data_IF_985989488370
#
_entry.id   IF_985989488370
#
_cell.length_a   1.000
_cell.length_b   1.000
_cell.length_c   1.000
_cell.angle_alpha   90.00
_cell.angle_beta   90.00
_cell.angle_gamma   90.00
#
_symmetry.space_group_name_H-M   'P 1'
#
loop_
_entity.id
_entity.type
_entity.pdbx_description
1 polymer ?
#
# COMPACT_ATOMS: atom_id res chain seq x y z
N UNK A 1 -19.25 -1.50 -10.39
CA UNK A 1 -18.43 -0.55 -9.93
C UNK A 1 -19.45 -0.61 -8.45
N UNK A 2 -19.59 -0.24 -7.40
CA UNK A 2 -20.05 -0.89 -6.10
C UNK A 2 -20.31 0.98 -5.67
N UNK A 3 -18.92 1.65 -6.05
CA UNK A 3 -18.83 2.96 -5.45
C UNK A 3 -18.90 3.76 -6.32
N UNK A 4 -19.88 4.63 -7.24
CA UNK A 4 -20.48 5.17 -8.35
C UNK A 4 -19.45 7.06 -8.34
N UNK A 5 -17.81 6.93 -8.53
CA UNK A 5 -17.49 7.77 -8.38
C UNK A 5 -17.90 9.00 -9.61
N UNK A 6 -17.99 10.05 -9.11
CA UNK A 6 -18.49 11.29 -10.48
C UNK A 6 -17.49 11.32 -11.65
N UNK A 7 -16.38 10.50 -11.73
CA UNK A 7 -15.24 10.95 -12.95
C UNK A 7 -14.40 9.46 -12.66
N UNK A 8 -14.40 9.17 -13.93
CA UNK A 8 -13.41 8.30 -14.26
C UNK A 8 -12.38 8.05 -14.65
N UNK A 9 -11.09 7.32 -13.82
CA UNK A 9 -9.99 7.84 -14.35
C UNK A 9 -9.37 6.94 -15.61
N UNK A 10 -9.17 7.59 -17.55
CA UNK A 10 -8.64 6.66 -18.36
C UNK A 10 -7.86 6.25 -17.86
N UNK A 11 -7.45 5.15 -19.01
CA UNK A 11 -5.60 4.57 -19.61
C UNK A 11 -4.93 5.76 -19.72
N UNK A 12 -3.86 5.80 -18.67
CA UNK A 12 -3.04 6.20 -19.50
C UNK A 12 -1.82 5.88 -20.23
N UNK A 13 -0.62 6.61 -20.21
CA UNK A 13 0.31 5.76 -21.41
C UNK A 13 1.32 4.82 -20.48
N UNK A 14 1.17 4.63 -19.35
CA UNK A 14 2.08 3.23 -18.82
C UNK A 14 0.58 2.02 -19.51
N UNK A 15 -0.39 2.08 -19.01
CA UNK A 15 -1.35 1.03 -20.10
C UNK A 15 -1.39 1.06 -21.12
N UNK A 16 -1.65 2.20 -22.17
CA UNK A 16 -1.31 2.17 -23.50
C UNK A 16 0.43 1.07 -23.98
N UNK A 17 1.04 1.57 -22.81
CA UNK A 17 2.78 0.44 -23.22
C UNK A 17 2.22 -0.68 -22.79
N UNK A 18 1.66 -0.89 -22.06
CA UNK A 18 1.44 -2.23 -21.23
C UNK A 18 0.19 -2.82 -21.23
N UNK A 19 -0.59 -3.52 -22.68
CA UNK A 19 -1.77 -3.28 -22.38
C UNK A 19 -2.34 -4.61 -21.64
N UNK A 20 -1.37 -5.57 -21.86
CA UNK A 20 -1.72 -7.26 -21.62
C UNK A 20 -0.36 -7.65 -20.87
N UNK A 21 -0.51 -9.22 -20.21
CA UNK A 21 0.36 -9.84 -19.61
C UNK A 21 1.73 -10.01 -20.67
N UNK A 22 1.14 -10.09 -21.90
CA UNK A 22 2.47 -10.87 -22.53
C UNK A 22 3.04 -9.80 -22.63
N UNK A 23 2.89 -8.27 -23.01
CA UNK A 23 3.24 -6.87 -23.44
C UNK A 23 4.77 -7.17 -21.53
N UNK A 24 3.46 -6.94 -20.67
CA UNK A 24 4.27 -7.12 -19.28
C UNK A 24 5.90 -8.01 -19.16
N UNK A 25 5.66 -9.06 -19.66
CA UNK A 25 6.99 -10.05 -19.70
C UNK A 25 7.66 -10.01 -20.67
N UNK A 26 7.18 -8.93 -21.88
CA UNK A 26 8.57 -8.91 -22.49
C UNK A 26 8.99 -7.47 -22.22
N UNK A 27 8.68 -6.57 -21.48
CA UNK A 27 8.88 -5.35 -20.93
C UNK A 27 9.60 -5.90 -19.50
N UNK A 28 9.38 -6.62 -18.74
CA UNK A 28 10.00 -6.82 -17.63
C UNK A 28 11.43 -7.78 -17.83
N UNK A 29 11.49 -8.14 -18.75
CA UNK A 29 12.59 -9.46 -18.82
C UNK A 29 12.95 -10.20 -17.77
N UNK A 30 14.52 -9.91 -17.25
CA UNK A 30 15.02 -10.67 -16.23
C UNK A 30 14.72 -9.81 -14.49
N UNK A 31 14.34 -8.31 -14.58
CA UNK A 31 13.55 -7.66 -13.74
C UNK A 31 12.26 -8.39 -12.63
N UNK A 32 11.68 -9.23 -14.15
CA UNK A 32 10.53 -10.05 -13.11
C UNK A 32 10.79 -11.35 -12.13
N UNK A 33 12.36 -11.51 -12.24
CA UNK A 33 12.70 -12.65 -12.02
C UNK A 33 12.15 -12.99 -9.58
N UNK A 34 11.91 -11.68 -9.44
CA UNK A 34 11.37 -12.01 -7.82
C UNK A 34 10.32 -11.78 -7.80
N UNK A 35 9.11 -11.45 -8.82
CA UNK A 35 7.56 -11.46 -8.58
C UNK A 35 7.58 -12.75 -9.53
N UNK A 36 8.36 -13.60 -10.60
CA UNK A 36 8.00 -15.06 -10.96
C UNK A 36 8.36 -16.33 -10.01
N UNK A 37 9.66 -15.86 -9.19
CA UNK A 37 9.59 -16.70 -8.33
C UNK A 37 8.42 -16.44 -6.90
N UNK A 38 7.89 -15.46 -6.79
CA UNK A 38 6.86 -15.08 -5.47
C UNK A 38 5.62 -16.11 -5.97
N UNK A 39 5.24 -15.48 -7.56
CA UNK A 39 3.96 -16.32 -7.86
C UNK A 39 4.14 -18.32 -8.12
N UNK A 40 5.33 -18.65 -8.47
CA UNK A 40 5.62 -20.06 -8.45
C UNK A 40 5.61 -20.94 -7.22
N UNK A 41 6.18 -19.89 -6.25
CA UNK A 41 5.56 -20.54 -4.54
C UNK A 41 4.48 -20.54 -4.22
N UNK A 42 4.02 -19.23 -4.88
CA UNK A 42 2.35 -19.40 -4.16
C UNK A 42 1.70 -20.11 -4.76
N UNK A 43 1.55 -21.15 -5.93
CA UNK A 43 1.18 -21.89 -6.89
C UNK A 43 1.58 -23.24 -5.97
N UNK A 44 2.69 -23.53 -5.75
CA UNK A 44 2.97 -24.74 -5.11
C UNK A 44 2.62 -24.57 -3.85
N UNK A 45 2.27 -23.74 -2.90
CA UNK A 45 1.91 -23.45 -1.86
C UNK A 45 0.24 -23.82 -1.59
N UNK A 46 -0.03 -22.90 -2.96
CA UNK A 46 -2.00 -22.89 -2.71
C UNK A 46 -2.67 -23.87 -3.56
N UNK A 47 -1.74 -24.92 -4.19
CA UNK A 47 -1.97 -26.22 -4.67
C UNK A 47 -3.56 -26.96 -3.81
N UNK A 48 -2.92 -27.18 -2.44
CA UNK A 48 -3.54 -27.97 -1.37
C UNK A 48 -4.98 -26.66 -1.12
N UNK A 49 -5.34 -25.92 -1.23
CA UNK A 49 -6.96 -24.90 -1.47
C UNK A 49 -7.94 -25.40 -3.13
N UNK A 50 -6.79 -25.54 -4.05
CA UNK A 50 -7.27 -26.03 -5.26
C UNK A 50 -8.83 -26.89 -5.21
N UNK A 51 -10.03 -26.11 -5.45
CA UNK A 51 -11.13 -27.20 -5.81
C UNK A 51 -11.67 -26.72 -7.52
N UNK A 52 -12.45 -28.03 -7.73
CA UNK A 52 -12.58 -28.20 -8.81
C UNK A 52 -12.73 -27.18 -10.15
N UNK A 53 -12.24 -26.24 -11.20
CA UNK A 53 -12.70 -25.02 -11.71
C UNK A 53 -11.48 -24.00 -11.25
N UNK A 54 -10.49 -24.10 -10.26
CA UNK A 54 -9.66 -23.21 -9.74
C UNK A 54 -8.52 -22.75 -10.31
N UNK A 55 -8.14 -23.66 -11.27
CA UNK A 55 -7.05 -23.64 -11.71
C UNK A 55 -6.77 -22.44 -13.02
N UNK A 56 -8.28 -22.14 -13.43
CA UNK A 56 -8.73 -20.91 -13.74
C UNK A 56 -8.08 -18.94 -12.85
N UNK A 57 -8.58 -19.45 -12.01
CA UNK A 57 -8.57 -18.30 -11.17
C UNK A 57 -7.45 -18.11 -10.64
N UNK A 58 -6.42 -19.44 -10.62
CA UNK A 58 -4.98 -18.87 -9.76
C UNK A 58 -4.06 -18.25 -10.95
N UNK A 59 -3.88 -18.92 -12.16
CA UNK A 59 -3.93 -18.57 -13.32
C UNK A 59 -4.18 -16.81 -13.94
N UNK A 60 -5.03 -16.84 -13.61
CA UNK A 60 -5.67 -15.34 -14.31
C UNK A 60 -4.81 -13.93 -12.78
N UNK A 61 -5.27 -14.55 -11.45
CA UNK A 61 -4.73 -13.88 -10.53
C UNK A 61 -3.25 -13.70 -10.63
N UNK A 62 -2.20 -14.72 -11.06
CA UNK A 62 -0.86 -14.61 -11.53
C UNK A 62 -0.58 -13.97 -12.15
N UNK A 63 -1.73 -13.90 -13.11
CA UNK A 63 -1.62 -12.75 -14.33
C UNK A 63 -1.76 -11.23 -14.82
N UNK A 64 -2.63 -11.14 -13.55
CA UNK A 64 -3.18 -9.81 -13.29
C UNK A 64 -1.89 -9.11 -12.18
N UNK A 65 -1.41 -10.23 -11.59
CA UNK A 65 -0.20 -9.87 -10.26
C UNK A 65 0.97 -9.06 -11.35
N UNK A 66 1.27 -10.01 -11.87
CA UNK A 66 1.79 -9.84 -13.21
C UNK A 66 2.08 -8.26 -13.84
N UNK A 67 1.11 -8.18 -14.24
CA UNK A 67 0.52 -6.98 -15.04
C UNK A 67 0.61 -5.54 -14.07
N UNK A 68 0.11 -5.57 -12.74
CA UNK A 68 0.12 -5.01 -11.85
C UNK A 68 1.25 -4.23 -11.75
N UNK A 69 2.17 -5.47 -11.14
CA UNK A 69 3.79 -5.08 -11.03
C UNK A 69 4.56 -4.39 -11.57
N UNK A 70 4.35 -5.01 -13.16
CA UNK A 70 5.09 -4.65 -14.40
C UNK A 70 4.40 -2.97 -14.37
N UNK A 71 3.67 -2.55 -14.78
CA UNK A 71 2.94 -1.00 -14.75
C UNK A 71 3.41 -0.29 -13.52
N UNK A 72 3.40 -0.71 -12.55
CA UNK A 72 4.00 0.29 -11.64
C UNK A 72 5.51 0.07 -11.46
N UNK A 73 6.25 -0.58 -12.09
CA UNK A 73 7.76 -0.60 -12.31
C UNK A 73 8.36 0.06 -13.51
N UNK A 74 7.25 -0.02 -14.21
CA UNK A 74 7.54 1.02 -15.51
C UNK A 74 6.92 2.96 -15.01
N UNK A 75 6.10 2.68 -13.82
CA UNK A 75 5.16 4.29 -13.36
C UNK A 75 6.20 4.83 -12.86
N UNK A 76 6.54 3.94 -11.64
CA UNK A 76 7.11 4.62 -10.38
C UNK A 76 8.39 3.98 -9.36
N UNK A 77 8.67 2.97 -10.82
CA UNK A 77 9.62 1.91 -10.35
C UNK A 77 10.99 1.92 -10.94
N UNK A 78 11.91 0.57 -11.13
CA UNK A 78 13.17 1.05 -11.75
C UNK A 78 13.22 0.57 -13.08
N UNK A 79 11.84 0.53 -14.01
CA UNK A 79 12.25 0.23 -15.23
C UNK A 79 11.75 1.61 -15.73
N UNK A 80 11.23 2.63 -14.97
CA UNK A 80 10.59 3.94 -15.16
C UNK A 80 11.61 5.52 -14.90
N UNK A 81 11.48 6.30 -15.36
CA UNK A 81 12.03 7.71 -15.23
C UNK A 81 11.39 8.20 -13.81
N UNK A 82 10.61 7.84 -13.43
CA UNK A 82 9.77 8.68 -12.44
C UNK A 82 9.98 7.57 -10.74
N UNK A 83 11.04 7.89 -10.40
CA UNK A 83 11.28 6.50 -9.24
C UNK A 83 10.47 7.21 -8.25
N UNK A 84 9.79 5.92 -7.21
CA UNK A 84 9.20 6.67 -6.09
C UNK A 84 9.79 5.51 -5.09
N UNK A 85 10.55 5.95 -3.90
CA UNK A 85 10.93 5.20 -2.97
C UNK A 85 10.35 4.26 -2.20
N UNK A 86 9.33 4.56 -2.37
CA UNK A 86 8.23 3.59 -1.40
C UNK A 86 6.90 2.92 -2.10
N UNK A 87 6.46 3.66 -2.87
CA UNK A 87 4.66 3.32 -3.93
C UNK A 87 5.65 2.88 -5.51
N UNK A 88 6.55 1.44 -4.79
CA UNK A 88 7.11 1.00 -6.25
C UNK A 88 7.10 -0.35 -6.59
N UNK A 89 7.45 -0.99 -6.94
CA UNK A 89 7.33 -2.91 -7.60
C UNK A 89 7.59 -3.25 -6.45
N UNK A 90 8.95 -2.87 -5.78
CA UNK A 90 9.51 -3.54 -4.49
C UNK A 90 8.11 -3.60 -3.45
N UNK A 91 7.17 -2.74 -3.19
CA UNK A 91 5.89 -2.73 -2.05
C UNK A 91 4.77 -3.92 -2.82
N UNK A 92 4.71 -4.00 -3.65
CA UNK A 92 3.98 -5.06 -3.88
C UNK A 92 4.79 -6.01 -3.82
N UNK A 93 5.84 -6.79 -3.91
CA UNK A 93 6.54 -7.86 -3.42
C UNK A 93 6.62 -7.66 -1.61
N UNK A 94 6.51 -6.67 -1.54
CA UNK A 94 6.47 -6.92 0.74
C UNK A 94 5.33 -7.68 0.82
N UNK A 95 3.90 -6.64 0.01
CA UNK A 95 2.54 -7.33 0.43
C UNK A 95 2.08 -8.38 0.24
N UNK A 96 2.61 -8.85 -1.59
CA UNK A 96 2.10 -10.15 -1.84
C UNK A 96 2.98 -11.03 -1.66
N UNK A 97 4.60 -10.63 -0.82
CA UNK A 97 5.44 -11.55 -0.39
C UNK A 97 5.12 -11.65 1.14
N UNK A 98 6.03 -11.08 2.14
CA UNK A 98 6.18 -11.11 3.25
C UNK A 98 5.18 -10.70 4.08
N UNK A 99 4.44 -9.83 3.86
CA UNK A 99 3.06 -9.55 4.18
C UNK A 99 2.06 -10.56 4.68
N UNK A 100 1.57 -11.32 3.76
CA UNK A 100 0.93 -12.65 3.55
C UNK A 100 1.60 -13.75 3.69
N UNK A 101 2.83 -13.81 3.91
CA UNK A 101 3.47 -14.55 4.59
C UNK A 101 3.22 -15.25 6.04
N UNK A 102 3.22 -13.73 6.38
CA UNK A 102 2.82 -13.54 7.67
C UNK A 102 1.63 -13.93 8.62
N UNK A 103 1.08 -13.67 7.32
CA UNK A 103 -0.61 -13.29 8.01
C UNK A 103 -1.07 -15.07 7.64
N UNK A 104 -0.36 -15.78 6.71
CA UNK A 104 -0.97 -16.85 6.27
C UNK A 104 -0.34 -17.89 7.25
N UNK A 105 0.93 -17.62 7.88
CA UNK A 105 1.97 -18.52 8.73
C UNK A 105 1.03 -18.21 10.50
N UNK A 106 0.30 -16.79 10.79
CA UNK A 106 0.13 -16.68 12.02
C UNK A 106 -1.74 -17.37 11.63
N UNK A 107 -2.67 -17.18 10.73
CA UNK A 107 -3.38 -18.03 10.56
C UNK A 107 -3.93 -18.98 10.68
N UNK A 108 -2.83 -19.96 9.28
CA UNK A 108 -2.78 -20.77 8.84
C UNK A 108 -3.53 -21.00 7.28
N UNK A 109 -3.10 -21.86 6.41
CA UNK A 109 -3.32 -21.34 5.32
C UNK A 109 -5.01 -21.73 4.80
N UNK A 110 -5.64 -22.30 5.70
CA UNK A 110 -7.02 -23.07 5.72
C UNK A 110 -7.88 -22.11 6.47
N UNK A 111 -7.27 -20.84 6.76
CA UNK A 111 -8.12 -20.43 7.42
C UNK A 111 -8.66 -19.36 6.73
N UNK A 112 -8.60 -18.61 5.04
CA UNK A 112 -9.13 -17.98 4.23
C UNK A 112 -9.24 -18.66 3.15
N UNK A 113 -10.03 -19.39 1.98
CA UNK A 113 -10.24 -19.57 0.97
C UNK A 113 -9.50 -19.24 -0.21
N UNK A 114 -8.93 -19.85 -0.82
CA UNK A 114 -8.24 -19.63 -2.42
C UNK A 114 -8.86 -18.66 -2.47
N UNK A 115 -9.96 -17.74 -3.34
CA UNK A 115 -10.55 -16.86 -3.64
C UNK A 115 -9.86 -15.71 -2.88
N UNK A 116 -10.07 -15.94 -1.54
CA UNK A 116 -9.68 -14.40 -0.66
C UNK A 116 -8.10 -14.67 -0.88
N UNK A 117 -7.10 -15.52 -0.60
CA UNK A 117 -6.18 -15.25 -0.87
C UNK A 117 -5.45 -14.65 -2.10
N UNK A 118 -6.58 -14.71 -3.07
CA UNK A 118 -6.19 -14.07 -4.76
C UNK A 118 -7.26 -12.76 -5.05
N UNK A 119 -7.93 -12.73 -3.67
CA UNK A 119 -7.87 -11.30 -3.56
C UNK A 119 -7.18 -10.35 -2.75
N UNK A 120 -6.38 -11.04 -2.04
CA UNK A 120 -5.63 -10.17 -1.34
C UNK A 120 -3.89 -10.15 -2.19
N UNK A 121 -3.52 -11.21 -2.87
CA UNK A 121 -2.64 -10.32 -4.20
C UNK A 121 -3.23 -9.94 -4.89
N UNK A 122 -4.09 -9.60 -5.52
CA UNK A 122 -4.89 -8.74 -6.46
C UNK A 122 -4.52 -7.14 -5.70
N UNK A 123 -4.76 -7.15 -4.36
CA UNK A 123 -4.77 -6.33 -3.58
C UNK A 123 -3.75 -5.01 -3.61
N UNK A 124 -2.32 -6.24 -3.48
CA UNK A 124 -1.08 -5.93 -3.28
C UNK A 124 -0.60 -5.52 -4.38
N UNK A 125 -0.67 -6.03 -5.54
CA UNK A 125 -0.39 -5.65 -6.95
C UNK A 125 -0.76 -4.64 -7.50
N UNK A 126 -2.29 -4.14 -7.15
CA UNK A 126 -2.93 -2.78 -7.72
C UNK A 126 -3.65 -1.87 -7.28
N UNK A 127 -3.73 -1.62 -5.72
CA UNK A 127 -3.80 -0.72 -4.84
C UNK A 127 -3.41 0.96 -5.11
N UNK A 128 -1.57 0.55 -5.31
CA UNK A 128 -0.95 1.67 -5.70
C UNK A 128 -0.31 1.87 -7.31
N UNK A 129 -1.34 1.67 -7.62
CA UNK A 129 -0.91 1.54 -9.34
C UNK A 129 -0.95 3.21 -9.37
N UNK A 130 -1.69 4.11 -9.10
CA UNK A 130 -1.40 5.08 -9.70
C UNK A 130 -1.09 6.35 -8.11
N UNK A 131 0.14 6.99 -8.36
CA UNK A 131 0.73 7.68 -7.04
C UNK A 131 0.50 9.24 -7.43
N UNK A 132 0.33 10.04 -8.46
CA UNK A 132 0.52 11.28 -9.01
C UNK A 132 -0.94 11.81 -9.34
N UNK A 133 -2.27 11.22 -9.02
CA UNK A 133 -3.23 12.01 -8.99
C UNK A 133 -3.68 13.26 -8.72
N UNK A 134 -4.14 14.21 -9.25
CA UNK A 134 -4.52 15.57 -8.91
C UNK A 134 -5.16 15.30 -7.77
N UNK A 135 -4.94 16.06 -6.33
CA UNK A 135 -5.42 16.03 -4.91
C UNK A 135 -7.05 16.36 -4.91
N UNK A 136 -7.90 15.37 -4.94
CA UNK A 136 -9.02 15.05 -4.60
C UNK A 136 -9.83 13.70 -3.69
N UNK A 137 -10.61 14.12 -2.67
CA UNK A 137 -11.30 13.53 -1.68
C UNK A 137 -12.71 13.35 -2.36
N UNK A 138 -13.29 12.25 -2.53
CA UNK A 138 -14.81 12.05 -3.10
C UNK A 138 -14.92 11.17 -1.96
N UNK A 139 -16.11 11.11 -0.30
CA UNK A 139 -16.35 10.28 0.36
C UNK A 139 -15.05 9.44 1.57
N UNK A 140 -14.21 10.47 1.18
CA UNK A 140 -12.86 10.49 1.89
C UNK A 140 -12.22 9.48 1.13
N UNK A 141 -12.11 8.83 0.01
CA UNK A 141 -11.60 7.96 -0.88
C UNK A 141 -10.59 9.10 -1.96
N UNK A 142 -9.27 8.80 -1.67
CA UNK A 142 -8.56 9.56 -2.48
C UNK A 142 -8.53 9.30 -3.84
N UNK A 143 -8.09 10.63 -4.41
CA UNK A 143 -7.49 10.06 -6.10
C UNK A 143 -6.46 9.16 -6.79
N UNK A 144 -5.97 9.12 -5.92
CA UNK A 144 -4.78 8.03 -6.39
C UNK A 144 -5.62 6.70 -6.21
N UNK A 145 -6.22 6.44 -5.11
CA UNK A 145 -7.18 4.94 -4.88
C UNK A 145 -8.27 4.81 -5.54
N UNK A 146 -9.08 6.11 -6.11
CA UNK A 146 -9.81 5.67 -7.27
C UNK A 146 -9.15 5.53 -8.67
N UNK A 147 -7.66 6.23 -9.03
CA UNK A 147 -8.00 5.81 -10.33
C UNK A 147 -7.41 4.71 -10.32
N UNK A 148 -6.43 3.98 -8.96
CA UNK A 148 -5.70 2.54 -8.92
C UNK A 148 -6.75 1.31 -9.09
N UNK A 149 -8.45 2.12 -8.47
CA UNK A 149 -9.39 1.45 -8.51
C UNK A 149 -9.46 0.90 -10.06
N UNK A 150 -10.14 1.78 -10.63
CA UNK A 150 -10.28 2.08 -12.23
C UNK A 150 -9.41 1.38 -13.25
N UNK A 151 -8.43 1.21 -13.29
CA UNK A 151 -6.83 0.80 -13.67
C UNK A 151 -7.08 -0.38 -12.92
N UNK A 152 -7.02 -1.30 -11.68
CA UNK A 152 -7.38 -2.29 -11.36
C UNK A 152 -8.35 -3.11 -12.04
N UNK A 153 -9.61 -2.49 -12.15
CA UNK A 153 -10.72 -3.16 -12.96
C UNK A 153 -10.13 -3.15 -14.18
N UNK A 154 -9.56 -2.97 -15.04
CA UNK A 154 -9.12 -2.66 -16.56
C UNK A 154 -8.08 -4.28 -16.45
N UNK A 155 -7.51 -4.30 -15.64
CA UNK A 155 -6.32 -5.33 -15.49
C UNK A 155 -6.87 -6.55 -15.40
N UNK A 156 -8.16 -6.76 -14.13
CA UNK A 156 -9.49 -7.31 -14.58
C UNK A 156 -9.43 -8.21 -15.91
N UNK A 157 -9.98 -7.11 -16.36
CA UNK A 157 -10.63 -7.43 -17.85
C UNK A 157 -9.60 -8.20 -18.67
N UNK A 158 -8.46 -7.66 -18.83
CA UNK A 158 -7.12 -7.63 -19.44
C UNK A 158 -6.83 -9.35 -19.17
N UNK A 159 -6.88 -9.86 -17.92
CA UNK A 159 -6.47 -10.94 -17.63
C UNK A 159 -7.87 -12.33 -17.34
N UNK A 160 -8.45 -11.81 -17.99
CA UNK A 160 -9.76 -13.02 -18.57
C UNK A 160 -10.62 -12.50 -17.28
N UNK A 161 -11.01 -11.96 -15.98
CA UNK A 161 -11.69 -12.31 -15.12
C UNK A 161 -13.70 -11.67 -15.85
N UNK A 162 -14.47 -12.24 -15.30
CA UNK A 162 -15.38 -11.90 -15.77
C UNK A 162 -16.34 -11.07 -14.51
N UNK A 163 -16.99 -10.37 -15.24
CA UNK A 163 -17.78 -9.04 -14.32
C UNK A 163 -18.71 -9.73 -13.62
N UNK A 164 -19.34 -10.57 -13.93
CA UNK A 164 -20.32 -11.36 -13.84
C UNK A 164 -20.07 -12.60 -12.99
N UNK A 165 -19.43 -13.55 -13.23
CA UNK A 165 -18.86 -14.64 -12.44
C UNK A 165 -17.90 -14.43 -11.26
N UNK A 166 -17.22 -13.32 -11.36
CA UNK A 166 -15.90 -13.00 -11.05
C UNK A 166 -16.25 -11.19 -10.05
N UNK A 167 -17.94 -11.18 -9.89
CA UNK A 167 -18.42 -9.93 -9.62
C UNK A 167 -17.91 -9.85 -7.86
N UNK A 168 -18.00 -11.22 -6.97
CA UNK A 168 -17.21 -10.41 -6.00
C UNK A 168 -15.40 -10.20 -5.91
N UNK A 169 -14.97 -10.65 -6.82
CA UNK A 169 -13.65 -10.15 -6.85
C UNK A 169 -13.32 -8.78 -7.10
N UNK A 170 -14.15 -8.24 -7.83
CA UNK A 170 -14.41 -7.00 -8.76
C UNK A 170 -14.71 -5.87 -7.52
N UNK A 171 -16.16 -6.66 -7.05
CA UNK A 171 -15.85 -6.03 -5.46
C UNK A 171 -15.07 -5.73 -4.87
N UNK A 172 -14.68 -6.91 -3.68
CA UNK A 172 -13.80 -7.18 -2.66
C UNK A 172 -12.38 -6.10 -3.34
N UNK A 173 -11.77 -5.84 -4.52
CA UNK A 173 -10.82 -5.26 -5.30
C UNK A 173 -11.20 -3.41 -4.89
N UNK A 174 -12.27 -3.13 -5.10
CA UNK A 174 -12.91 -2.03 -5.16
C UNK A 174 -12.75 -1.50 -3.69
N UNK A 175 -13.67 -2.23 -2.90
CA UNK A 175 -13.59 -2.07 -1.70
C UNK A 175 -12.17 -1.98 -0.65
N UNK A 176 -11.41 -2.93 -0.82
CA UNK A 176 -10.13 -2.64 -0.84
C UNK A 176 -8.89 -1.89 -0.89
N UNK A 177 -8.87 -1.37 -1.98
CA UNK A 177 -8.22 0.18 -2.53
C UNK A 177 -8.95 1.31 -2.23
N UNK A 178 -10.32 1.14 -1.90
CA UNK A 178 -10.74 2.73 -1.20
C UNK A 178 -10.54 2.41 0.03
N UNK A 179 -10.47 0.97 0.66
CA UNK A 179 -10.45 1.46 2.50
C UNK A 179 -9.03 1.43 2.60
N UNK A 180 -8.08 0.97 1.95
CA UNK A 180 -6.68 1.37 2.20
C UNK A 180 -6.47 3.00 2.30
N UNK A 181 -7.23 3.92 1.77
CA UNK A 181 -7.20 5.73 1.90
C UNK A 181 -6.52 5.69 3.10
N UNK A 182 -5.75 6.24 3.06
CA UNK A 182 -5.24 6.99 4.60
C UNK A 182 -5.90 8.62 4.51
N UNK A 183 -7.18 8.89 5.62
CA UNK A 183 -7.57 9.96 5.63
C UNK A 183 -6.80 11.05 5.66
N UNK A 184 -6.63 11.60 4.52
CA UNK A 184 -5.81 13.01 4.03
C UNK A 184 -6.43 14.51 4.56
N UNK A 185 -6.81 14.74 5.10
CA UNK A 185 -6.83 16.31 5.77
C UNK A 185 -6.45 17.13 5.21
N UNK A 186 -6.36 18.10 3.82
CA UNK A 186 -5.39 18.79 3.59
C UNK A 186 -4.77 19.94 4.73
N UNK A 187 -3.58 20.51 4.52
CA UNK A 187 -3.20 21.30 5.30
C UNK A 187 -4.09 22.73 4.71
N UNK A 188 -4.41 23.81 5.67
CA UNK A 188 -4.66 25.15 5.27
C UNK A 188 -3.47 25.57 4.59
N UNK A 189 -3.93 26.19 3.33
CA UNK A 189 -2.66 27.50 2.88
C UNK A 189 -2.65 26.43 1.21
N UNK A 190 -3.11 25.82 0.48
CA UNK A 190 -3.13 25.43 -1.05
C UNK A 190 -1.98 25.08 -1.62
N UNK A 191 -0.82 25.01 -0.69
CA UNK A 191 0.35 24.13 -1.19
C UNK A 191 -0.38 22.77 -1.61
N UNK A 192 0.47 22.24 -2.92
CA UNK A 192 0.48 21.38 -3.63
C UNK A 192 0.62 20.12 -2.53
N UNK A 193 -0.55 19.19 -2.85
CA UNK A 193 -0.56 18.34 -1.54
C UNK A 193 -0.12 16.78 -1.85
N UNK A 194 0.56 16.35 -0.68
CA UNK A 194 1.24 15.52 -0.91
C UNK A 194 0.10 14.42 0.46
N UNK A 195 0.13 12.74 -0.44
CA UNK A 195 -0.79 12.06 0.35
C UNK A 195 0.63 12.09 1.87
N UNK A 196 1.61 11.94 1.53
CA UNK A 196 2.37 11.99 3.12
C UNK A 196 2.63 12.90 3.80
N UNK A 197 2.01 14.16 3.38
CA UNK A 197 1.68 15.50 4.91
C UNK A 197 0.28 15.04 5.59
N UNK A 198 -0.05 14.08 5.11
CA UNK A 198 -1.62 14.50 5.54
C UNK A 198 -2.11 13.34 6.71
N UNK A 199 -1.72 13.62 8.06
CA UNK A 199 -2.05 12.44 9.13
C UNK A 199 -2.95 13.97 9.72
N UNK A 200 -4.24 13.94 9.37
CA UNK A 200 -4.98 14.72 10.30
C UNK A 200 -6.59 14.61 10.39
N UNK A 201 -6.84 12.83 9.93
CA UNK A 201 -7.62 12.49 10.85
C UNK A 201 -7.94 10.76 10.44
N UNK A 202 -7.91 9.83 11.42
CA UNK A 202 -8.72 8.33 11.68
C UNK A 202 -8.23 7.47 11.17
N UNK A 203 -6.66 7.62 10.27
CA UNK A 203 -5.96 6.25 10.27
C UNK A 203 -6.65 5.60 8.84
N UNK A 204 -6.92 4.25 8.13
CA UNK A 204 -7.33 3.73 7.13
C UNK A 204 -8.54 4.06 7.35
N UNK A 205 -9.43 4.43 6.03
CA UNK A 205 -10.87 4.23 5.84
C UNK A 205 -11.33 3.29 5.73
N UNK A 206 -10.62 2.19 6.07
CA UNK A 206 -11.48 0.58 6.15
C UNK A 206 -12.66 0.54 7.46
N UNK A 207 -12.21 1.29 8.61
CA UNK A 207 -12.87 1.08 9.50
C UNK A 207 -13.72 2.14 9.58
N UNK A 208 -14.08 2.49 8.52
CA UNK A 208 -15.71 3.46 8.53
C UNK A 208 -16.17 3.64 6.79
N UNK A 209 -15.59 2.12 6.24
CA UNK A 209 -16.43 1.57 4.93
C UNK A 209 -17.44 1.54 4.92
N UNK A 210 -18.28 0.59 6.05
CA UNK A 210 -19.40 0.40 6.51
C UNK A 210 -20.45 1.54 6.61
N UNK A 211 -20.09 2.97 6.73
CA UNK A 211 -21.08 4.43 6.99
C UNK A 211 -20.89 4.47 5.16
N UNK A 212 -19.36 4.57 4.82
CA UNK A 212 -19.73 4.77 3.33
C UNK A 212 -20.66 4.22 2.52
N UNK A 213 -20.78 2.59 2.45
CA UNK A 213 -21.36 1.41 2.40
C UNK A 213 -23.09 2.04 2.15
N UNK A 214 -22.91 2.56 3.85
CA UNK A 214 -24.77 2.67 4.31
C UNK A 214 -25.35 4.15 3.62
N UNK A 215 -24.49 4.81 3.02
CA UNK A 215 -24.82 6.06 2.08
C UNK A 215 -24.86 6.00 0.60
N UNK A 216 -23.69 4.63 0.54
CA UNK A 216 -24.10 4.56 -1.33
C UNK A 216 -24.55 3.38 -1.91
N UNK A 217 -24.52 2.28 -1.14
CA UNK A 217 -25.10 1.15 -1.49
C UNK A 217 -26.54 0.76 -0.12
N UNK A 218 -27.76 1.14 0.03
CA UNK A 218 -28.57 1.01 1.33
C UNK A 218 -28.70 -0.37 1.18
N UNK A 219 -28.35 -1.04 1.66
CA UNK A 219 -28.94 -2.68 2.23
C UNK A 219 -27.77 -3.54 2.13
N UNK A 220 -26.21 -3.07 1.90
CA UNK A 220 -25.18 -3.87 1.12
C UNK A 220 -24.68 -4.96 2.64
N UNK A 221 -25.66 -4.60 3.84
CA UNK A 221 -25.36 -5.82 4.91
C UNK A 221 -25.88 -7.19 4.45
N UNK A 222 -26.97 -6.99 3.39
CA UNK A 222 -28.26 -8.15 2.95
C UNK A 222 -27.45 -8.57 2.02
N UNK A 223 -26.32 -8.06 1.21
CA UNK A 223 -25.28 -9.06 -0.08
C UNK A 223 -24.20 -9.01 1.03
N UNK A 224 -24.26 -10.96 0.54
CA UNK A 224 -23.33 -11.63 0.98
C UNK A 224 -21.80 -11.39 1.05
N UNK A 225 -21.68 -10.75 -0.48
CA UNK A 225 -20.54 -10.78 -1.50
C UNK A 225 -20.22 -9.04 -0.96
N UNK A 226 -21.14 -8.02 -0.75
CA UNK A 226 -20.59 -6.80 0.02
C UNK A 226 -19.83 -7.40 1.46
N UNK A 227 -20.63 -7.84 2.48
CA UNK A 227 -20.36 -8.40 3.42
C UNK A 227 -18.49 -9.18 3.73
N UNK A 228 -18.39 -10.04 2.46
CA UNK A 228 -17.37 -10.26 2.61
C UNK A 228 -16.22 -9.61 1.55
N UNK A 229 -16.66 -8.83 0.88
CA UNK A 229 -15.50 -7.77 0.09
C UNK A 229 -15.25 -6.79 1.59
N UNK A 230 -16.37 -6.09 2.31
CA UNK A 230 -15.96 -5.46 3.55
C UNK A 230 -14.92 -5.68 4.33
N UNK A 231 -15.30 -6.96 4.45
CA UNK A 231 -13.99 -7.80 5.64
C UNK A 231 -12.84 -8.28 5.28
N UNK A 232 -12.85 -8.22 3.35
CA UNK A 232 -11.20 -8.60 3.03
C UNK A 232 -10.73 -7.09 3.28
N UNK A 233 -11.35 -5.95 2.73
CA UNK A 233 -11.34 -4.50 3.03
C UNK A 233 -10.36 -4.29 4.36
N UNK A 234 -10.86 -4.48 5.58
CA UNK A 234 -10.33 -4.90 6.65
C UNK A 234 -8.68 -5.40 6.99
N UNK A 235 -8.74 -6.36 5.84
CA UNK A 235 -6.87 -7.45 6.33
C UNK A 235 -6.80 -6.48 5.33
N UNK A 236 -7.04 -5.91 3.74
CA UNK A 236 -6.08 -4.96 3.00
C UNK A 236 -5.27 -4.03 3.98
N UNK A 237 -6.48 -3.12 4.91
CA UNK A 237 -6.05 -2.17 4.97
C UNK A 237 -4.23 -2.11 6.11
N UNK A 238 -4.56 -3.49 6.64
CA UNK A 238 -3.79 -4.12 7.85
C UNK A 238 -2.48 -4.86 6.84
N UNK A 239 -2.89 -5.05 5.90
CA UNK A 239 -1.52 -5.34 4.88
C UNK A 239 -0.68 -4.43 4.48
N UNK A 240 -1.44 -3.36 3.76
CA UNK A 240 -1.04 -2.19 3.41
C UNK A 240 0.10 -1.17 4.79
N UNK A 241 -0.60 -1.11 5.91
CA UNK A 241 0.08 -0.30 6.93
C UNK A 241 1.04 -1.48 7.83
N UNK A 242 1.22 -2.60 7.50
CA UNK A 242 1.73 -4.07 8.18
C UNK A 242 3.51 -3.11 8.49
N UNK A 243 3.97 -2.64 7.80
CA UNK A 243 5.09 -2.03 7.76
C UNK A 243 6.18 -1.69 9.63
N UNK A 244 4.47 -0.79 10.04
CA UNK A 244 5.06 -1.01 11.83
C UNK A 244 5.43 -1.79 12.28
N UNK A 245 4.83 -2.97 11.47
CA UNK A 245 5.28 -4.63 12.78
C UNK A 245 6.54 -5.16 11.56
N UNK A 246 7.17 -4.75 10.88
CA UNK A 246 8.38 -5.32 10.32
C UNK A 246 9.74 -5.21 11.40
N UNK A 247 10.54 -5.95 10.91
CA UNK A 247 11.87 -5.78 11.92
C UNK A 247 12.32 -4.73 11.84
N UNK A 248 12.97 -4.28 12.99
CA UNK A 248 12.97 -2.37 13.69
C UNK A 248 13.68 -1.99 12.08
N UNK A 249 14.59 -2.47 11.87
CA UNK A 249 15.15 -1.99 10.89
C UNK A 249 14.72 -1.43 9.30
N UNK A 250 14.03 -2.43 8.93
CA UNK A 250 13.10 -2.33 7.74
C UNK A 250 12.16 -1.57 8.08
N UNK A 251 11.08 -1.52 9.34
CA UNK A 251 10.14 -0.62 9.68
C UNK A 251 11.47 0.81 9.51
N UNK A 252 12.08 1.35 9.88
CA UNK A 252 12.80 2.61 10.13
C UNK A 252 13.36 3.08 8.71
N UNK A 253 13.72 1.83 7.90
CA UNK A 253 14.03 2.32 6.58
C UNK A 253 13.04 2.23 5.72
N UNK A 254 11.51 1.99 6.13
CA UNK A 254 10.24 2.28 5.10
C UNK A 254 9.96 4.05 5.82
N UNK A 255 9.81 3.96 6.73
CA UNK A 255 9.78 5.89 6.99
C UNK A 255 10.67 6.29 6.17
N UNK A 256 12.14 6.17 5.95
CA UNK A 256 12.72 6.93 5.28
C UNK A 256 12.78 7.23 4.43
N UNK A 257 11.90 6.01 3.65
CA UNK A 257 11.68 5.93 1.96
C UNK A 257 10.55 6.74 1.66
N UNK A 258 9.54 6.66 2.82
CA UNK A 258 7.89 7.80 2.66
C UNK A 258 8.67 9.08 2.84
N UNK A 259 9.62 9.38 3.64
CA UNK A 259 10.13 10.64 3.82
C UNK A 259 10.91 10.94 2.30
N UNK A 260 11.64 10.37 2.17
CA UNK A 260 11.89 10.88 0.42
C UNK A 260 11.05 10.93 -0.42
N UNK A 261 10.15 10.09 -0.52
CA UNK A 261 9.01 10.30 -1.72
C UNK A 261 8.36 11.33 -1.69
N UNK A 262 7.57 11.86 -0.09
CA UNK A 262 6.89 13.06 0.32
C UNK A 262 8.22 13.87 -0.60
N UNK A 263 9.00 14.25 -0.15
CA UNK A 263 9.77 15.36 -0.36
C UNK A 263 9.67 15.93 -2.15
N UNK A 264 10.28 14.51 -2.72
CA UNK A 264 10.07 14.46 -3.91
C UNK A 264 8.30 14.91 -4.68
N UNK A 265 7.41 14.36 -4.06
CA UNK A 265 5.89 14.75 -4.34
C UNK A 265 5.75 16.29 -3.93
N UNK A 266 6.59 16.78 -3.45
CA UNK A 266 6.00 18.17 -2.58
C UNK A 266 7.12 18.87 -3.87
N UNK A 267 7.79 18.60 -4.80
CA UNK A 267 8.97 19.05 -5.40
C UNK A 267 10.39 19.69 -4.84
N UNK A 268 10.49 19.05 -3.46
CA UNK A 268 11.31 19.26 -2.72
C UNK A 268 12.85 18.64 -3.03
N UNK A 269 13.50 19.71 -2.96
CA UNK A 269 15.44 18.77 -2.61
C UNK A 269 15.73 18.36 -1.83
N UNK A 270 15.93 17.69 -1.43
CA UNK A 270 16.45 16.70 0.25
C UNK A 270 17.87 17.96 0.46
N UNK A 271 18.88 18.31 -0.45
CA UNK A 271 19.45 18.92 -0.48
C UNK A 271 19.58 20.84 -0.18
N UNK A 272 18.05 20.85 -0.64
CA UNK A 272 18.01 22.41 -0.07
C UNK A 272 17.37 22.78 1.26
N UNK A 273 17.66 23.63 1.79
CA UNK A 273 17.35 23.84 3.13
C UNK A 273 15.80 24.38 3.46
N UNK A 274 15.17 24.56 2.82
CA UNK A 274 13.54 24.07 2.90
C UNK A 274 13.03 22.66 2.86
N UNK A 275 13.78 21.66 2.85
CA UNK A 275 13.75 20.19 3.22
C UNK A 275 13.89 20.06 4.54
N UNK A 276 14.66 20.78 5.63
CA UNK A 276 15.60 20.32 6.89
C UNK A 276 14.08 20.19 7.77
N UNK A 277 13.21 21.19 7.91
CA UNK A 277 12.52 21.20 9.05
C UNK A 277 11.26 20.23 8.44
N UNK A 278 10.40 19.95 7.04
CA UNK A 278 9.68 19.02 6.92
C UNK A 278 10.34 17.64 6.67
N UNK A 279 11.66 17.44 7.00
CA UNK A 279 11.95 16.08 7.00
C UNK A 279 12.20 15.56 8.47
N UNK A 280 12.61 16.62 9.46
CA UNK A 280 12.77 16.83 10.70
C UNK A 280 11.26 16.00 11.42
N UNK A 281 10.46 16.97 11.31
CA UNK A 281 9.09 17.07 11.63
C UNK A 281 8.52 15.66 11.24
N UNK A 282 8.84 15.16 9.85
CA UNK A 282 8.16 13.82 9.66
C UNK A 282 8.55 12.41 10.29
N UNK A 283 10.64 12.64 10.31
CA UNK A 283 11.23 11.58 10.83
C UNK A 283 11.10 11.58 12.26
N UNK A 284 10.76 12.51 12.96
CA UNK A 284 9.74 12.62 14.69
C UNK A 284 9.03 12.36 15.12
N UNK A 285 8.33 13.80 15.18
CA UNK A 285 6.63 14.03 15.41
C UNK A 285 5.62 13.69 14.42
N UNK A 286 5.90 13.06 13.62
CA UNK A 286 5.01 12.46 12.31
C UNK A 286 4.83 10.60 12.46
N UNK A 287 6.15 10.35 12.58
CA UNK A 287 6.42 9.18 12.74
C UNK A 287 5.82 8.83 14.40
N UNK A 288 6.10 9.09 15.46
CA UNK A 288 5.60 9.17 16.13
C UNK A 288 3.79 9.30 16.50
N UNK A 289 3.70 10.32 15.90
CA UNK A 289 1.80 10.30 15.63
C UNK A 289 1.00 9.05 14.97
N UNK A 290 1.68 9.23 13.77
CA UNK A 290 1.56 7.99 12.66
C UNK A 290 1.58 6.59 13.95
N UNK A 291 2.26 6.57 14.26
CA UNK A 291 2.22 4.81 14.74
C UNK A 291 1.71 4.60 16.18
N UNK A 292 1.29 6.11 16.88
CA UNK A 292 0.98 6.37 18.68
C UNK A 292 -0.33 6.22 18.27
N UNK A 293 -0.73 7.49 17.78
CA UNK A 293 -2.34 7.71 17.38
C UNK A 293 -3.09 7.60 16.31
N UNK A 294 -2.24 7.03 15.05
CA UNK A 294 -3.42 6.81 14.04
C UNK A 294 -3.56 5.53 13.29
N UNK A 295 -2.37 4.61 13.62
CA UNK A 295 -2.47 3.33 13.33
C UNK A 295 -2.72 2.56 13.88
N UNK A 296 -3.95 1.60 13.42
CA UNK A 296 -4.39 0.46 14.34
C UNK A 296 -5.17 -0.54 13.30
N UNK A 297 -4.43 -1.94 13.83
CA UNK A 297 -5.37 -3.06 12.98
C UNK A 297 -6.66 -2.97 12.79
N UNK A 298 -7.66 -2.79 11.76
CA UNK A 298 -8.58 -2.98 11.63
C UNK A 298 -9.21 -4.42 11.12
N UNK A 299 -8.75 -4.95 11.47
CA UNK A 299 -8.92 -6.63 11.39
C UNK A 299 -8.52 -7.55 12.74
N UNK A 300 -9.21 -8.97 12.56
CA UNK A 300 -8.58 -9.62 14.25
C UNK A 300 -6.99 -9.94 13.52
N UNK A 301 -7.43 -10.60 12.24
CA UNK A 301 -6.31 -11.19 11.44
C UNK A 301 -4.71 -10.65 11.45
N UNK A 302 -4.97 -9.32 11.47
CA UNK A 302 -4.32 -8.20 11.24
C UNK A 302 -3.58 -7.90 12.73
N UNK A 303 -4.30 -7.65 13.72
CA UNK A 303 -3.75 -7.87 14.76
C UNK A 303 -3.24 -8.96 15.27
N UNK A 304 -3.57 -10.18 14.93
CA UNK A 304 -2.91 -11.16 15.73
C UNK A 304 -1.35 -11.53 14.71
N UNK A 305 -1.74 -11.07 13.64
CA UNK A 305 -0.19 -11.83 12.32
C UNK A 305 0.88 -9.99 12.59
N UNK A 306 0.36 -9.44 13.50
CA UNK A 306 1.06 -7.89 12.86
C UNK A 306 1.30 -6.99 14.14
N UNK A 307 0.21 -7.35 15.55
CA UNK A 307 0.23 -6.83 16.56
C UNK A 307 1.77 -6.97 17.49
N UNK A 308 2.08 -8.04 17.92
CA UNK A 308 2.95 -8.64 18.60
C UNK A 308 4.45 -7.43 17.84
N UNK A 309 4.41 -7.49 16.77
CA UNK A 309 5.24 -6.71 15.63
C UNK A 309 5.44 -4.99 16.26
N UNK A 310 4.62 -4.81 15.95
CA UNK A 310 3.92 -3.45 16.32
C UNK A 310 4.70 -3.44 17.85
N UNK A 311 4.15 -3.62 18.69
CA UNK A 311 3.93 -3.49 20.14
C UNK A 311 5.97 -3.89 20.39
N UNK A 312 6.03 -4.67 19.48
CA UNK A 312 8.10 -4.95 20.05
C UNK A 312 8.66 -3.40 19.41
N UNK A 313 8.45 -2.85 18.28
CA UNK A 313 8.25 -1.67 17.83
C UNK A 313 8.51 -0.30 18.22
N UNK A 314 7.56 -0.06 19.46
CA UNK A 314 7.00 0.97 20.11
C UNK A 314 7.97 1.60 21.08
N UNK A 315 8.87 0.87 21.81
CA UNK A 315 9.64 1.35 22.49
C UNK A 315 11.37 1.69 21.96
N UNK A 316 11.35 0.98 20.63
CA UNK A 316 12.29 1.78 19.75
C UNK A 316 12.11 2.93 19.44
N UNK A 317 11.17 2.86 18.50
CA UNK A 317 10.41 4.57 17.80
C UNK A 317 10.92 5.64 18.59
N UNK A 318 9.86 5.17 19.59
CA UNK A 318 10.20 6.68 21.29
C UNK A 318 11.86 6.89 20.86
N UNK A 319 12.72 5.78 21.04
CA UNK A 319 14.26 5.71 21.27
C UNK A 319 14.82 6.55 20.03
N UNK A 320 14.43 6.61 18.95
CA UNK A 320 14.84 6.48 17.30
C UNK A 320 14.25 8.26 17.29
N UNK A 321 13.04 8.77 17.77
CA UNK A 321 12.48 10.17 17.56
C UNK A 321 13.49 10.46 18.24
N UNK A 322 13.48 10.03 19.89
CA UNK A 322 13.93 11.26 20.44
C UNK A 322 15.96 11.27 20.38
N UNK A 323 16.40 10.01 19.69
CA UNK A 323 17.98 10.08 19.56
C UNK A 323 18.08 10.78 18.67
N UNK A 324 17.52 11.12 17.30
CA UNK A 324 17.62 12.25 16.49
C UNK A 324 17.24 13.69 16.67
N UNK A 325 16.38 13.63 17.50
CA UNK A 325 16.01 15.20 17.96
C UNK A 325 17.81 15.45 19.21
N UNK A 326 17.98 14.55 19.93
CA UNK A 326 18.87 14.65 20.80
C UNK A 326 20.29 14.86 19.78
N UNK A 327 20.70 14.36 18.98
CA UNK A 327 22.08 14.61 18.02
C UNK A 327 21.60 15.52 16.87
N UNK A 328 20.57 16.01 16.67
CA UNK A 328 20.32 17.57 16.22
C UNK A 328 20.55 18.29 16.85
N UNK A 329 19.84 18.78 17.81
CA UNK A 329 20.38 19.49 19.67
C UNK A 329 22.30 19.66 19.70
N UNK A 330 22.29 18.35 19.76
CA UNK A 330 23.54 18.45 19.73
C UNK A 330 24.62 19.15 18.45
N UNK A 331 24.50 18.97 17.56
CA UNK A 331 25.42 19.00 16.31
C UNK A 331 24.89 20.41 15.94
N UNK A 332 24.01 21.30 16.14
CA UNK A 332 23.22 22.22 15.84
C UNK A 332 21.90 22.59 14.20
N UNK A 333 21.07 23.33 14.34
CA UNK A 333 20.32 23.19 13.43
C UNK A 333 20.21 22.46 11.90
N UNK A 334 19.64 21.42 11.63
CA UNK A 334 20.27 21.13 10.12
C UNK A 334 19.62 22.26 8.88
N UNK A 335 20.60 22.03 7.99
CA UNK A 335 20.52 22.64 7.23
C UNK A 335 20.01 22.43 5.65
N UNK A 336 19.90 20.94 5.55
CA UNK A 336 19.07 20.01 4.72
C UNK A 336 18.80 19.10 5.54
N UNK A 337 17.48 18.68 4.47
CA UNK A 337 16.77 17.61 4.65
C UNK A 337 17.82 16.12 4.78
N UNK A 338 18.80 15.77 3.82
CA UNK A 338 19.78 15.06 3.91
C UNK A 338 20.60 15.02 5.22
N UNK A 339 20.93 16.20 5.59
CA UNK A 339 21.44 16.14 7.40
C UNK A 339 20.42 15.51 8.03
N UNK A 340 19.46 15.55 8.23
CA UNK A 340 18.47 14.88 9.39
C UNK A 340 18.56 13.65 8.93
N UNK A 341 18.07 13.11 7.69
CA UNK A 341 18.15 11.84 7.36
C UNK A 341 19.72 10.78 7.92
N UNK A 342 20.71 11.79 7.75
CA UNK A 342 21.96 11.20 8.06
C UNK A 342 22.08 10.70 9.75
N UNK A 343 21.59 12.16 10.78
CA UNK A 343 21.64 11.93 11.88
C UNK A 343 19.96 10.99 12.36
N UNK A 344 18.82 10.61 10.95
CA UNK A 344 18.59 9.45 11.50
C UNK A 344 18.86 8.30 11.22
N UNK A 345 19.48 7.67 10.07
CA UNK A 345 20.37 6.32 9.95
C UNK A 345 21.51 6.42 10.93
N UNK A 346 21.95 7.45 11.39
CA UNK A 346 23.30 7.16 12.61
C UNK A 346 22.59 6.68 14.08
N UNK A 347 21.36 7.57 14.39
CA UNK A 347 20.86 7.25 15.22
C UNK A 347 20.03 5.68 15.84
N UNK A 348 19.61 5.33 14.22
CA UNK A 348 19.20 3.80 13.86
C UNK A 348 19.97 2.67 14.36
N UNK A 349 21.27 3.12 13.63
CA UNK A 349 22.56 2.57 13.95
C UNK A 349 22.77 1.74 15.27
N UNK A 350 23.04 2.88 16.20
CA UNK A 350 22.94 3.16 17.89
C UNK A 350 22.39 1.93 18.52
N UNK A 351 21.13 1.97 17.73
CA UNK A 351 20.23 1.25 18.45
C UNK A 351 19.89 -0.23 17.79
N UNK A 352 20.67 -0.30 17.05
CA UNK A 352 20.78 -2.05 16.18
C UNK A 352 22.18 -2.77 16.02
N UNK A 353 22.84 -2.30 17.06
CA UNK A 353 24.29 -3.06 17.79
C UNK A 353 23.76 -3.40 19.08
#
# INVERSE_FOLDING_TARGET
>A
MILPFPSRYPADETERRIPDVAAARTLAGAAAAPIEALLARRRAEWTALLEPGDATLLAHTEDAVRLGHARLAVRHGNLGSDFHAYHNEGHVLEICGSRIDRLRDTLGLRALALRDWCALMLFGACHDLRQREAPQLVDGIGANERASIDEAQRILDACGFSREHDADLHAALELMIAGSTFDARPVPGGYHYNAADLVQSGGALASRLDQVLDRRSPGWRQDPLLVAAQRLALVAADLDTANVAEPFTRFASTAENLCREREMLSGRSLAAGESALPVLGFLTDGQDRFFFELHRFQSDAGVAAFGPGKEANAPKLKALCMGVRARIAVQGAPQTGNQVIEAYRATLADLTV
#
